data_IF_389033880077
#
_entry.id   IF_389033880077
#
_cell.length_a   1.000
_cell.length_b   1.000
_cell.length_c   1.000
_cell.angle_alpha   90.00
_cell.angle_beta   90.00
_cell.angle_gamma   90.00
#
_symmetry.space_group_name_H-M   'P 1'
#
loop_
_entity.id
_entity.type
_entity.pdbx_description
1 polymer ?
#
# COMPACT_ATOMS: atom_id res chain seq x y z
N UNK A 1 10.09 11.94 32.36
CA UNK A 1 9.65 10.36 31.84
C UNK A 1 8.20 10.62 31.83
N UNK A 2 7.67 10.72 32.43
CA UNK A 2 5.73 10.13 32.38
C UNK A 2 5.56 10.85 31.08
N UNK A 3 6.00 12.46 30.77
CA UNK A 3 5.25 13.06 29.66
C UNK A 3 5.43 12.42 28.45
N UNK A 4 6.87 12.12 28.05
CA UNK A 4 7.34 11.38 27.35
C UNK A 4 6.72 9.98 27.03
N UNK A 5 6.79 9.07 28.01
CA UNK A 5 5.88 7.80 28.10
C UNK A 5 4.22 7.78 27.85
N UNK A 6 3.55 8.81 28.10
CA UNK A 6 1.97 9.09 28.00
C UNK A 6 1.92 9.65 26.72
N UNK A 7 2.90 10.52 26.15
CA UNK A 7 1.93 11.25 24.72
C UNK A 7 2.83 9.88 23.63
N UNK A 8 4.02 8.62 24.05
CA UNK A 8 4.43 7.64 23.40
C UNK A 8 3.19 7.16 23.40
N UNK A 9 2.50 6.78 24.31
CA UNK A 9 1.95 5.64 24.32
C UNK A 9 0.27 6.27 23.58
N UNK A 10 -0.37 7.23 23.87
CA UNK A 10 -1.51 7.69 23.29
C UNK A 10 -1.05 8.01 21.87
N UNK A 11 0.04 8.16 21.24
CA UNK A 11 0.52 8.40 19.85
C UNK A 11 0.03 6.84 18.90
N UNK A 12 -0.14 5.44 19.86
CA UNK A 12 0.21 4.28 19.32
C UNK A 12 -1.70 4.04 18.88
N UNK A 13 -2.75 4.99 19.60
CA UNK A 13 -3.97 4.79 19.20
C UNK A 13 -4.34 6.08 17.48
N UNK A 14 -3.22 6.70 17.41
CA UNK A 14 -3.62 7.13 16.34
C UNK A 14 -2.78 6.74 14.67
N UNK A 15 -1.89 5.78 14.78
CA UNK A 15 -1.47 4.90 13.80
C UNK A 15 -0.12 3.59 14.72
N UNK A 16 -0.75 2.40 14.48
CA UNK A 16 -0.05 1.35 14.69
C UNK A 16 1.51 1.07 14.48
N UNK A 17 1.80 1.48 13.23
CA UNK A 17 3.12 2.03 12.59
C UNK A 17 4.39 2.80 13.76
N UNK A 18 3.64 3.28 14.58
CA UNK A 18 4.61 4.75 15.44
C UNK A 18 4.81 3.45 16.13
N UNK A 19 4.76 1.99 17.12
CA UNK A 19 5.53 0.92 17.76
C UNK A 19 6.70 1.21 16.91
N UNK A 20 7.16 0.68 15.71
CA UNK A 20 8.50 0.35 14.97
C UNK A 20 9.46 1.47 15.42
N UNK A 21 9.10 3.16 14.80
CA UNK A 21 9.39 4.35 15.66
C UNK A 21 10.07 4.62 17.01
N UNK A 22 9.21 4.46 17.56
CA UNK A 22 9.15 5.02 18.96
C UNK A 22 9.94 3.78 19.57
N UNK A 23 9.53 2.29 18.94
CA UNK A 23 10.51 1.10 19.79
C UNK A 23 11.89 1.16 19.17
N UNK A 24 12.26 1.53 18.05
CA UNK A 24 13.65 2.30 17.64
C UNK A 24 14.39 3.28 18.60
N UNK A 25 13.26 4.34 18.94
CA UNK A 25 14.14 5.39 19.32
C UNK A 25 14.25 4.90 21.00
N UNK A 26 13.23 4.17 21.48
CA UNK A 26 13.72 3.40 23.08
C UNK A 26 14.94 2.95 23.36
N UNK A 27 14.66 1.70 21.83
CA UNK A 27 15.44 0.56 22.10
C UNK A 27 16.97 1.59 21.80
N UNK A 28 17.21 2.33 20.89
CA UNK A 28 18.63 3.03 21.11
C UNK A 28 18.93 3.78 22.09
N UNK A 29 17.78 4.43 22.73
CA UNK A 29 18.47 5.08 24.18
C UNK A 29 18.70 3.87 25.01
N UNK A 30 17.95 2.96 25.29
CA UNK A 30 18.73 2.31 26.23
C UNK A 30 19.75 1.14 25.62
N UNK A 31 20.33 1.01 24.12
CA UNK A 31 21.19 0.28 23.85
C UNK A 31 22.19 1.35 24.26
N UNK A 32 22.46 2.85 23.71
CA UNK A 32 23.47 3.88 24.09
C UNK A 32 23.52 3.99 25.05
N UNK A 33 22.15 3.95 26.20
CA UNK A 33 22.50 4.10 27.87
C UNK A 33 23.33 2.91 28.86
N UNK A 34 23.86 1.71 27.95
CA UNK A 34 24.35 0.54 28.00
C UNK A 34 25.53 0.60 27.92
N UNK A 35 25.77 1.14 26.56
CA UNK A 35 26.90 0.94 25.77
C UNK A 35 27.98 2.48 26.89
N UNK A 36 27.54 3.59 26.85
CA UNK A 36 27.75 4.56 28.11
C UNK A 36 27.61 4.36 29.17
N UNK A 37 27.45 3.20 29.67
CA UNK A 37 27.89 2.97 31.18
C UNK A 37 26.13 3.88 32.17
N UNK A 38 25.41 4.63 31.79
CA UNK A 38 24.76 5.44 32.59
C UNK A 38 23.34 4.56 33.02
N UNK A 39 23.85 4.05 34.26
CA UNK A 39 22.72 3.18 34.60
C UNK A 39 21.38 3.80 35.20
N UNK A 40 21.03 5.43 35.53
CA UNK A 40 19.86 5.73 35.60
C UNK A 40 19.41 6.24 34.23
N UNK A 41 19.87 6.21 33.25
CA UNK A 41 19.31 6.58 32.09
C UNK A 41 17.99 5.23 31.91
N UNK A 42 19.21 3.89 32.03
CA UNK A 42 18.40 2.98 31.14
C UNK A 42 17.21 2.57 32.27
N UNK A 43 17.60 2.49 33.50
CA UNK A 43 16.42 2.48 33.98
C UNK A 43 15.22 3.40 33.70
N UNK A 44 15.22 4.41 33.79
CA UNK A 44 14.45 5.50 33.11
C UNK A 44 13.71 5.37 31.93
N UNK A 45 15.03 5.08 30.29
CA UNK A 45 14.15 4.46 29.24
C UNK A 45 13.59 3.40 29.35
N UNK A 46 13.74 2.20 30.22
CA UNK A 46 12.87 0.93 30.77
C UNK A 46 12.23 1.15 31.12
N UNK A 47 11.59 2.14 31.61
CA UNK A 47 10.50 2.87 32.10
C UNK A 47 9.36 3.21 31.14
N UNK A 48 9.58 4.11 30.22
CA UNK A 48 9.30 4.56 29.06
C UNK A 48 8.78 3.50 28.24
N UNK A 49 9.78 2.64 28.08
CA UNK A 49 9.11 1.58 27.25
C UNK A 49 8.58 0.80 27.45
N UNK A 50 8.17 0.39 28.85
CA UNK A 50 7.33 -0.54 29.56
C UNK A 50 5.60 0.09 29.54
N UNK A 51 5.56 1.62 29.34
CA UNK A 51 4.83 2.26 29.61
C UNK A 51 4.20 1.79 27.84
N UNK A 52 4.89 2.01 26.87
CA UNK A 52 4.74 1.92 25.93
C UNK A 52 3.95 0.61 25.19
N UNK A 53 5.07 -0.40 25.79
CA UNK A 53 4.49 -1.94 25.25
C UNK A 53 3.18 -2.18 25.98
N UNK A 54 2.76 -2.18 27.16
CA UNK A 54 1.82 -1.86 28.00
C UNK A 54 0.46 -1.45 27.00
N UNK A 55 1.13 -0.13 26.80
CA UNK A 55 -0.22 0.24 25.54
C UNK A 55 -0.34 -0.09 23.93
N UNK A 56 0.69 -0.89 23.70
CA UNK A 56 0.89 -1.42 23.01
C UNK A 56 0.24 -3.10 22.79
N UNK A 57 -0.03 -3.64 24.05
CA UNK A 57 -0.64 -3.99 24.13
C UNK A 57 -1.76 -4.74 24.50
N UNK A 58 -2.68 -3.29 25.12
CA UNK A 58 -4.11 -2.82 25.01
C UNK A 58 -4.60 -2.97 23.73
N UNK A 59 -3.62 -2.09 22.91
CA UNK A 59 -4.09 -2.01 21.40
C UNK A 59 -4.46 -3.18 20.40
N UNK A 60 -3.80 -4.02 20.89
CA UNK A 60 -3.19 -5.33 20.41
C UNK A 60 -4.61 -6.41 20.59
N UNK A 61 -4.62 -6.39 21.67
CA UNK A 61 -5.70 -7.65 22.07
C UNK A 61 -6.84 -6.87 22.09
N UNK A 62 -7.57 -5.71 22.11
CA UNK A 62 -8.34 -4.89 22.07
C UNK A 62 -9.03 -4.66 20.45
N UNK A 63 -8.11 -4.34 19.58
CA UNK A 63 -8.72 -3.96 18.20
C UNK A 63 -7.33 -4.70 17.07
N UNK A 64 -6.32 -4.81 17.07
CA UNK A 64 -5.71 -5.44 16.24
C UNK A 64 -5.38 -6.95 15.71
N UNK A 65 -6.26 -7.42 17.17
CA UNK A 65 -6.21 -9.17 17.03
C UNK A 65 -7.78 -9.71 16.80
N UNK A 66 -8.33 -8.68 17.19
CA UNK A 66 -9.78 -8.71 16.55
C UNK A 66 -9.90 -8.26 15.03
N UNK A 67 -9.31 -7.60 14.37
CA UNK A 67 -9.41 -7.13 13.31
C UNK A 67 -8.44 -8.26 12.32
N UNK A 68 -7.38 -8.53 12.59
CA UNK A 68 -6.44 -9.53 11.82
C UNK A 68 -6.78 -10.80 12.02
N UNK A 69 -8.00 -11.45 12.92
CA UNK A 69 -8.88 -12.61 12.98
C UNK A 69 -9.82 -13.16 12.11
N UNK A 70 -9.79 -12.65 11.04
CA UNK A 70 -10.34 -12.71 9.96
C UNK A 70 -9.02 -13.49 9.09
N UNK A 71 -8.85 -15.64 9.78
CA UNK A 71 -7.90 -16.18 9.18
C UNK A 71 -7.27 -16.29 7.52
N UNK A 72 -8.79 -15.30 6.75
CA UNK A 72 -8.55 -15.30 5.45
C UNK A 72 -7.57 -14.26 5.00
N UNK A 73 -7.31 -12.95 5.69
CA UNK A 73 -6.26 -11.81 5.23
C UNK A 73 -4.72 -12.64 5.53
N UNK A 74 -4.45 -12.67 6.50
CA UNK A 74 -3.04 -13.42 6.64
C UNK A 74 -2.66 -14.89 6.17
N UNK A 75 -3.52 -15.69 5.56
CA UNK A 75 -3.39 -16.48 5.05
C UNK A 75 -3.28 -15.83 3.02
N UNK A 76 -3.80 -14.75 3.07
CA UNK A 76 -4.10 -14.29 1.98
C UNK A 76 -2.69 -13.63 1.38
N UNK A 77 -2.31 -13.09 2.94
CA UNK A 77 -0.99 -12.28 2.52
C UNK A 77 0.35 -12.94 2.76
N UNK A 78 0.23 -14.15 3.16
CA UNK A 78 1.19 -15.72 3.18
C UNK A 78 1.16 -16.44 1.78
N UNK A 79 0.24 -16.63 1.18
CA UNK A 79 0.26 -16.94 0.06
C UNK A 79 1.18 -16.31 -0.98
N UNK A 80 0.73 -14.94 -0.95
CA UNK A 80 1.54 -13.83 -1.75
C UNK A 80 2.75 -13.41 -1.51
N UNK A 81 3.43 -14.00 -0.87
CA UNK A 81 4.98 -13.68 -0.03
C UNK A 81 4.93 -12.80 0.41
N UNK A 82 4.47 -12.26 1.17
CA UNK A 82 4.34 -10.89 1.68
C UNK A 82 5.02 -10.67 3.45
N UNK A 83 5.29 -11.87 3.75
CA UNK A 83 5.99 -11.70 4.67
C UNK A 83 8.02 -12.28 4.52
N UNK A 84 8.93 -11.26 5.43
CA UNK A 84 9.93 -12.09 5.21
C UNK A 84 10.56 -13.53 5.24
N UNK A 85 11.44 -14.50 4.58
CA UNK A 85 10.97 -15.55 4.84
C UNK A 85 12.37 -15.59 6.05
N UNK A 86 11.73 -16.61 6.98
CA UNK A 86 12.54 -17.07 7.93
C UNK A 86 13.88 -17.91 7.56
N UNK A 87 15.20 -16.78 7.96
CA UNK A 87 16.23 -17.59 7.55
C UNK A 87 16.41 -18.93 8.53
N UNK A 88 15.85 -19.42 9.11
CA UNK A 88 16.42 -20.60 10.09
C UNK A 88 15.16 -22.06 9.64
N UNK A 89 14.34 -21.49 8.67
CA UNK A 89 13.63 -22.43 7.99
C UNK A 89 13.24 -22.78 6.40
N UNK A 90 13.97 -21.53 5.66
CA UNK A 90 13.87 -21.32 4.63
C UNK A 90 15.17 -21.47 3.88
N UNK A 91 15.12 -22.01 2.57
CA UNK A 91 16.23 -22.45 1.65
C UNK A 91 17.39 -21.13 1.74
N UNK A 92 18.52 -21.06 2.13
CA UNK A 92 19.34 -20.00 2.15
C UNK A 92 19.45 -18.89 1.19
N UNK A 93 19.64 -19.85 -0.03
CA UNK A 93 19.44 -18.79 -1.41
C UNK A 93 18.28 -18.17 -1.26
N UNK A 94 17.46 -18.44 -1.09
CA UNK A 94 16.07 -18.05 -1.54
C UNK A 94 15.92 -16.56 -0.45
N UNK A 95 16.49 -16.91 0.58
CA UNK A 95 16.32 -15.98 2.05
C UNK A 95 17.26 -15.11 1.45
N UNK A 96 18.59 -15.36 0.65
CA UNK A 96 19.40 -13.65 0.47
C UNK A 96 19.12 -13.30 -0.84
N UNK A 97 18.37 -13.96 -1.70
CA UNK A 97 17.91 -13.19 -3.18
C UNK A 97 16.34 -12.28 -2.49
N UNK A 98 15.88 -12.81 -1.98
CA UNK A 98 14.67 -12.12 -1.06
C UNK A 98 14.91 -10.77 -0.44
N UNK A 99 16.19 -11.20 0.20
CA UNK A 99 16.34 -9.74 1.40
C UNK A 99 17.40 -9.01 0.25
N UNK A 100 18.42 -9.37 -1.06
CA UNK A 100 18.79 -8.53 -1.46
C UNK A 100 17.67 -7.74 -2.37
N UNK A 101 16.81 -8.77 -3.47
CA UNK A 101 15.27 -7.68 -3.74
C UNK A 101 14.75 -6.62 -3.04
N UNK A 102 14.64 -6.74 -1.75
CA UNK A 102 14.06 -6.33 -0.52
C UNK A 102 14.73 -4.90 -0.76
N UNK A 103 15.78 -5.55 -0.20
CA UNK A 103 16.71 -4.15 -0.42
C UNK A 103 16.74 -2.99 -1.64
N UNK A 104 16.67 -3.37 -2.82
CA UNK A 104 16.82 -2.50 -4.33
C UNK A 104 15.56 -2.44 -4.08
N UNK A 105 14.38 -2.77 -3.81
CA UNK A 105 12.81 -2.05 -3.74
C UNK A 105 12.57 -1.46 -3.24
N UNK A 106 12.85 -1.81 -1.89
CA UNK A 106 12.48 -0.16 -0.65
C UNK A 106 12.96 1.05 -1.32
N UNK A 107 13.96 1.22 -2.47
CA UNK A 107 14.19 2.57 -2.70
C UNK A 107 13.27 2.49 -3.90
N UNK A 108 12.80 1.99 -4.86
CA UNK A 108 11.82 2.00 -5.33
C UNK A 108 10.38 2.40 -5.14
N UNK A 109 10.13 1.27 -4.48
CA UNK A 109 8.56 1.46 -4.15
C UNK A 109 8.49 1.45 -2.19
N UNK A 110 8.78 2.11 -1.16
CA UNK A 110 7.91 3.11 -1.40
C UNK A 110 8.99 4.76 -1.76
N UNK A 111 10.06 4.32 -2.22
CA UNK A 111 11.23 5.18 -2.29
C UNK A 111 11.17 6.49 -3.32
N UNK A 112 10.57 5.53 -4.20
CA UNK A 112 10.63 6.56 -5.49
C UNK A 112 12.15 6.90 -6.10
N UNK A 113 13.32 6.17 -5.74
CA UNK A 113 14.64 6.62 -6.33
C UNK A 113 14.46 6.01 -7.56
N UNK A 114 14.85 6.16 -8.59
CA UNK A 114 14.80 5.47 -9.82
C UNK A 114 16.29 4.90 -10.35
N UNK A 115 17.45 5.62 -9.28
CA UNK A 115 18.61 5.09 -9.96
C UNK A 115 18.86 4.49 -8.11
N UNK A 116 18.80 3.18 -7.84
CA UNK A 116 18.10 2.20 -7.25
C UNK A 116 19.77 2.07 -6.05
N UNK A 117 20.72 1.38 -7.26
CA UNK A 117 22.28 1.28 -6.91
C UNK A 117 23.16 2.34 -6.29
N UNK A 118 22.54 3.79 -6.97
CA UNK A 118 23.21 5.05 -6.18
C UNK A 118 23.11 4.79 -4.99
N UNK A 119 21.33 5.07 -4.57
CA UNK A 119 21.07 4.90 -3.55
C UNK A 119 21.11 4.07 -2.41
N UNK A 120 21.86 3.01 -2.92
CA UNK A 120 22.39 1.99 -2.03
C UNK A 120 23.59 2.33 -1.69
N UNK A 121 24.81 2.62 -2.79
CA UNK A 121 26.44 3.26 -2.15
C UNK A 121 25.94 3.98 -1.43
N UNK A 122 24.90 5.02 -1.37
CA UNK A 122 24.75 6.59 -0.59
C UNK A 122 24.52 6.08 0.94
N UNK A 123 23.16 5.09 0.52
CA UNK A 123 23.02 4.86 2.37
C UNK A 123 24.01 4.20 2.68
N UNK A 124 24.62 3.07 2.49
CA UNK A 124 26.07 2.58 3.08
C UNK A 124 26.90 3.39 3.50
N UNK A 125 27.23 4.48 2.59
CA UNK A 125 28.16 5.52 3.07
C UNK A 125 27.62 6.30 4.26
N UNK A 126 26.38 6.83 4.18
CA UNK A 126 25.39 7.43 5.54
C UNK A 126 25.74 6.42 6.79
N UNK A 127 25.45 5.62 6.30
CA UNK A 127 25.56 4.74 7.54
C UNK A 127 26.89 4.50 8.12
N UNK A 128 28.38 4.18 6.95
CA UNK A 128 29.77 3.83 7.57
C UNK A 128 30.07 5.56 8.38
N UNK A 129 29.64 6.63 7.51
CA UNK A 129 29.73 7.85 8.29
C UNK A 129 29.62 8.06 9.59
N UNK A 130 28.03 7.73 9.98
CA UNK A 130 27.65 7.94 11.73
C UNK A 130 28.37 6.91 12.55
N UNK A 131 28.99 6.03 11.97
CA UNK A 131 29.54 4.48 12.60
C UNK A 131 30.96 5.36 12.85
N UNK A 132 31.72 6.28 11.48
CA UNK A 132 32.96 7.05 11.62
C UNK A 132 32.55 7.90 13.19
N UNK A 133 31.88 8.86 12.86
CA UNK A 133 31.58 10.28 13.75
C UNK A 133 31.11 9.44 14.94
N UNK A 134 30.98 8.10 15.54
CA UNK A 134 30.43 8.01 16.62
C UNK A 134 29.64 8.26 16.80
N UNK A 135 28.24 8.76 16.37
CA UNK A 135 27.02 9.05 16.60
C UNK A 135 26.07 8.01 16.52
N UNK A 136 26.41 6.85 17.27
CA UNK A 136 25.48 5.82 17.46
C UNK A 136 23.89 5.76 17.83
N UNK A 137 23.86 6.77 18.28
CA UNK A 137 22.29 7.13 18.76
C UNK A 137 21.63 7.86 17.64
N UNK A 138 21.79 8.67 16.53
CA UNK A 138 21.99 9.24 15.42
C UNK A 138 21.61 7.51 14.25
N UNK A 139 22.58 6.65 13.97
CA UNK A 139 22.31 5.60 13.44
C UNK A 139 20.71 4.85 13.93
N UNK A 140 21.40 4.34 15.36
CA UNK A 140 20.23 3.58 15.64
C UNK A 140 18.81 3.58 15.39
N UNK A 141 18.89 5.12 15.72
CA UNK A 141 17.44 5.87 15.39
C UNK A 141 16.78 5.51 14.13
N UNK A 142 17.82 5.92 13.14
CA UNK A 142 17.51 5.65 11.74
C UNK A 142 17.41 4.04 11.33
N UNK A 143 18.07 3.44 11.60
CA UNK A 143 18.16 1.64 11.08
C UNK A 143 16.94 0.98 11.79
N UNK A 144 16.81 0.97 13.34
CA UNK A 144 16.23 0.24 14.09
C UNK A 144 14.77 0.05 13.53
N UNK A 145 14.27 1.44 13.21
CA UNK A 145 13.01 1.14 12.67
C UNK A 145 12.68 0.24 11.28
N UNK A 146 13.63 -0.29 10.75
CA UNK A 146 13.68 -1.14 9.96
C UNK A 146 13.81 -2.62 10.03
N UNK A 147 14.69 -2.32 11.11
CA UNK A 147 14.81 -3.84 11.38
C UNK A 147 13.94 -4.35 12.21
N UNK A 148 13.26 -3.52 13.12
CA UNK A 148 11.72 -4.25 13.92
C UNK A 148 11.02 -4.39 12.79
N UNK A 149 10.82 -3.96 11.73
CA UNK A 149 9.43 -3.92 11.28
C UNK A 149 9.96 -5.56 10.11
N UNK A 150 11.03 -5.49 9.86
CA UNK A 150 11.84 -6.97 9.50
C UNK A 150 11.33 -8.58 10.30
N UNK A 151 12.01 -8.00 11.63
CA UNK A 151 11.86 -9.19 12.42
C UNK A 151 10.14 -9.35 13.14
N UNK A 152 9.32 -8.61 12.41
CA UNK A 152 8.07 -8.57 12.98
C UNK A 152 7.34 -9.13 11.63
N UNK A 153 7.86 -9.44 10.48
CA UNK A 153 8.15 -9.59 8.87
C UNK A 153 8.34 -11.14 9.04
N UNK A 154 9.28 -11.27 9.62
CA UNK A 154 9.95 -12.66 9.87
C UNK A 154 9.17 -13.67 10.66
N UNK A 155 8.09 -13.11 11.87
CA UNK A 155 7.28 -13.34 12.68
C UNK A 155 5.72 -13.46 12.24
N UNK A 156 5.86 -13.05 10.72
CA UNK A 156 4.09 -12.96 10.12
C UNK A 156 3.52 -12.22 10.90
N UNK A 157 3.94 -11.11 11.47
CA UNK A 157 2.68 -10.37 12.03
C UNK A 157 3.02 -9.04 11.56
N UNK A 158 3.93 -8.46 10.47
CA UNK A 158 4.29 -6.99 9.70
C UNK A 158 3.96 -7.71 8.35
N UNK A 159 3.62 -7.10 7.27
CA UNK A 159 3.66 -7.28 5.73
C UNK A 159 4.92 -6.50 5.28
N UNK A 160 5.90 -7.08 4.63
CA UNK A 160 7.02 -6.17 4.26
C UNK A 160 6.98 -6.82 3.08
N UNK A 161 6.38 -5.68 2.38
CA UNK A 161 6.31 -5.47 0.79
C UNK A 161 7.25 -4.58 0.18
N UNK A 162 7.35 -4.87 -1.30
CA UNK A 162 7.94 -3.80 -1.69
C UNK A 162 7.75 -4.41 -2.96
N UNK A 163 8.09 -3.72 -4.11
CA UNK A 163 7.71 -3.24 -5.83
C UNK A 163 9.26 -2.80 -6.29
N UNK A 164 9.28 -3.97 -7.58
CA UNK A 164 10.41 -3.51 -8.29
C UNK A 164 9.59 -2.54 -10.03
N UNK A 165 8.43 -2.15 -9.97
CA UNK A 165 7.35 -1.33 -10.38
C UNK A 165 7.52 -0.12 -9.97
N UNK A 166 7.57 0.66 -10.49
CA UNK A 166 7.35 2.31 -10.26
C UNK A 166 5.92 2.47 -10.73
N UNK A 167 5.39 1.69 -11.67
CA UNK A 167 3.58 1.74 -12.00
C UNK A 167 2.30 1.22 -11.49
N UNK A 168 3.12 -0.15 -10.27
CA UNK A 168 2.27 -0.63 -9.66
C UNK A 168 2.37 -0.82 -8.36
N UNK A 169 1.20 -0.09 -7.93
CA UNK A 169 1.07 0.13 -6.05
C UNK A 169 -0.22 -0.48 -5.42
N UNK A 170 0.30 -1.81 -4.71
CA UNK A 170 -0.15 -1.72 -3.33
C UNK A 170 1.35 -2.13 -3.02
N UNK A 171 2.43 -2.30 -3.07
CA UNK A 171 3.79 -2.97 -2.11
C UNK A 171 3.63 -2.03 -1.03
N UNK A 172 4.54 -1.18 -1.49
CA UNK A 172 5.28 -0.64 -0.66
C UNK A 172 5.00 0.82 0.71
N UNK A 173 3.81 0.57 0.55
CA UNK A 173 2.72 1.56 1.71
C UNK A 173 2.50 1.40 3.05
N UNK A 174 3.11 -0.01 3.47
CA UNK A 174 3.44 -0.42 4.57
C UNK A 174 4.91 -0.11 5.09
N UNK A 175 5.62 -0.16 4.17
CA UNK A 175 6.93 0.81 4.86
C UNK A 175 7.07 2.15 4.62
N UNK A 176 6.02 3.12 4.28
CA UNK A 176 6.07 4.87 4.60
C UNK A 176 6.69 5.19 5.66
N UNK A 177 6.60 4.68 6.87
CA UNK A 177 7.13 5.07 8.19
C UNK A 177 8.67 5.23 7.78
N UNK A 178 9.31 3.97 7.19
CA UNK A 178 10.71 3.72 6.93
C UNK A 178 11.62 5.00 6.42
N UNK A 179 10.49 5.33 5.37
CA UNK A 179 10.78 6.36 4.29
C UNK A 179 11.82 7.96 4.95
N UNK A 180 11.63 8.22 5.77
CA UNK A 180 12.46 9.49 6.46
C UNK A 180 13.78 8.83 7.07
N UNK A 181 13.54 7.47 7.60
CA UNK A 181 15.04 6.88 7.50
C UNK A 181 16.14 6.72 6.40
N UNK A 182 15.43 6.26 5.52
CA UNK A 182 16.25 5.97 4.39
C UNK A 182 16.98 7.27 3.73
N UNK A 183 15.68 8.12 3.54
CA UNK A 183 16.42 9.18 3.04
C UNK A 183 17.03 9.98 3.68
N UNK A 184 17.15 10.32 4.54
CA UNK A 184 18.12 10.61 5.74
C UNK A 184 19.90 10.41 5.90
N UNK A 185 19.54 8.67 5.96
CA UNK A 185 20.86 8.23 5.24
C UNK A 185 21.34 7.96 4.18
N UNK A 186 20.70 8.17 3.35
CA UNK A 186 21.22 8.46 1.57
C UNK A 186 21.33 9.99 1.84
N UNK A 187 21.09 11.15 2.66
CA UNK A 187 21.54 12.10 2.61
C UNK A 187 22.76 12.35 3.26
N UNK A 188 22.88 11.95 4.12
CA UNK A 188 24.41 11.77 5.01
C UNK A 188 25.48 11.21 3.82
N UNK A 189 24.68 10.32 3.26
CA UNK A 189 26.00 9.57 2.10
C UNK A 189 26.28 10.44 1.01
N UNK A 190 25.39 11.18 1.00
CA UNK A 190 25.49 12.51 -0.44
C UNK A 190 26.86 13.39 0.33
N UNK A 191 26.17 13.98 1.62
CA UNK A 191 27.06 14.92 2.69
C UNK A 191 28.41 14.29 2.58
N UNK A 192 28.52 13.53 2.67
CA UNK A 192 29.59 12.72 2.90
C UNK A 192 31.00 13.22 1.40
N UNK A 193 29.99 12.73 0.62
CA UNK A 193 30.79 13.15 -0.97
C UNK A 193 31.17 14.28 -1.59
N UNK A 194 29.94 15.23 -0.58
CA UNK A 194 30.29 16.56 -1.27
C UNK A 194 31.47 17.55 -1.16
N UNK A 195 32.46 16.95 -0.10
CA UNK A 195 34.18 17.23 0.41
C UNK A 195 34.69 16.73 -0.63
N UNK A 196 34.65 15.44 -1.52
CA UNK A 196 35.36 14.61 -1.77
C UNK A 196 35.55 14.29 -3.59
N UNK A 197 34.08 14.86 -3.79
CA UNK A 197 33.77 15.11 -5.23
C UNK A 197 33.99 16.52 -6.18
N UNK A 198 34.17 16.80 -7.47
CA UNK A 198 33.82 17.93 -8.12
C UNK A 198 32.26 18.07 -8.06
N UNK A 199 32.23 19.62 -7.76
CA UNK A 199 30.59 20.27 -7.76
C UNK A 199 30.05 19.92 -8.85
N UNK A 200 30.65 19.22 -10.03
CA UNK A 200 29.55 19.10 -11.07
C UNK A 200 29.07 17.72 -10.98
N UNK A 201 29.88 16.44 -10.16
CA UNK A 201 29.42 15.51 -10.37
C UNK A 201 28.88 15.44 -9.01
N UNK A 202 28.67 15.93 -8.13
CA UNK A 202 27.75 16.36 -6.94
C UNK A 202 26.16 16.47 -7.56
N UNK A 203 26.28 17.58 -8.50
CA UNK A 203 25.12 18.43 -8.93
C UNK A 203 24.37 17.41 -9.33
N UNK A 204 25.54 16.43 -10.56
CA UNK A 204 24.68 15.23 -11.51
C UNK A 204 23.91 14.09 -10.24
N UNK A 205 24.77 13.84 -9.24
CA UNK A 205 24.16 12.95 -8.80
C UNK A 205 22.83 13.43 -7.54
N UNK A 206 22.71 14.78 -7.34
CA UNK A 206 21.61 15.13 -6.89
C UNK A 206 20.42 15.14 -8.12
N UNK A 207 20.83 15.43 -9.22
CA UNK A 207 19.73 15.57 -9.81
C UNK A 207 19.39 13.99 -10.29
N UNK A 208 20.21 13.07 -10.86
CA UNK A 208 19.82 11.97 -11.03
C UNK A 208 18.79 11.06 -9.76
N UNK A 209 18.94 11.68 -9.05
CA UNK A 209 18.35 11.10 -7.34
C UNK A 209 16.91 12.03 -7.49
N UNK A 210 16.97 12.88 -7.85
CA UNK A 210 15.79 13.69 -8.16
C UNK A 210 14.67 13.49 -9.06
N UNK A 211 15.50 12.80 -10.42
CA UNK A 211 14.77 13.17 -11.22
C UNK A 211 13.26 11.96 -11.61
N UNK A 212 13.45 10.92 -11.09
CA UNK A 212 12.35 10.05 -11.04
C UNK A 212 11.36 10.49 -10.15
N UNK A 213 11.31 11.35 -9.04
CA UNK A 213 10.41 11.73 -8.39
C UNK A 213 9.87 12.85 -8.84
N UNK A 214 11.01 13.73 -9.43
CA UNK A 214 10.06 14.56 -10.26
C UNK A 214 9.18 14.67 -11.90
N UNK A 215 9.77 13.54 -12.00
CA UNK A 215 8.74 13.05 -13.69
C UNK A 215 7.69 12.24 -13.16
N UNK A 216 7.81 11.79 -11.72
CA UNK A 216 6.61 10.95 -11.76
C UNK A 216 5.71 12.44 -11.22
N UNK A 217 6.36 13.52 -10.70
CA UNK A 217 5.15 14.22 -10.19
C UNK A 217 4.78 15.36 -11.45
N UNK A 218 5.77 15.69 -12.38
CA UNK A 218 4.79 16.02 -13.86
C UNK A 218 4.04 15.12 -14.31
N UNK A 219 4.24 14.23 -14.23
CA UNK A 219 3.17 13.46 -15.43
C UNK A 219 2.12 13.40 -14.61
N UNK A 220 1.99 13.29 -13.05
CA UNK A 220 0.83 13.02 -12.22
C UNK A 220 0.14 14.94 -12.19
N UNK A 221 1.09 15.69 -12.60
CA UNK A 221 0.17 16.95 -12.59
C UNK A 221 -0.71 17.46 -14.22
N UNK A 222 0.14 16.72 -15.13
CA UNK A 222 -0.33 16.77 -16.66
C UNK A 222 -1.64 15.34 -16.42
N UNK A 223 -1.39 14.36 -16.23
CA UNK A 223 -2.43 13.85 -16.21
C UNK A 223 -2.37 13.27 -14.31
N UNK A 224 -3.28 13.91 -13.97
CA UNK A 224 -4.14 13.16 -12.40
C UNK A 224 -4.27 11.97 -12.52
N UNK A 225 -3.83 11.55 -10.98
CA UNK A 225 -4.37 10.08 -10.96
C UNK A 225 -5.93 9.83 -10.56
N UNK A 226 -6.86 10.80 -11.64
CA UNK A 226 -7.98 10.15 -11.54
C UNK A 226 -7.92 9.21 -11.55
N UNK A 227 -8.59 8.03 -10.04
CA UNK A 227 -8.86 6.81 -9.77
C UNK A 227 -10.20 6.24 -10.74
N UNK A 228 -10.92 5.67 -9.53
CA UNK A 228 -12.46 5.16 -10.40
C UNK A 228 -12.92 6.26 -10.17
N UNK A 229 -12.79 7.37 -10.97
CA UNK A 229 -14.20 8.32 -11.42
C UNK A 229 -15.51 7.71 -12.40
N UNK A 230 -15.82 6.59 -10.82
CA UNK A 230 -17.29 6.17 -11.16
C UNK A 230 -18.34 7.06 -11.48
N UNK A 231 -18.51 8.68 -11.49
CA UNK A 231 -19.28 9.51 -11.12
C UNK A 231 -19.89 9.76 -12.41
N UNK A 232 -19.40 10.21 -13.26
CA UNK A 232 -19.82 10.78 -14.55
C UNK A 232 -20.43 9.86 -15.14
N UNK A 233 -20.11 7.99 -15.10
CA UNK A 233 -20.92 6.83 -15.02
C UNK A 233 -22.07 6.79 -15.06
N UNK A 234 -22.53 7.24 -13.27
CA UNK A 234 -23.49 6.87 -12.71
C UNK A 234 -24.60 7.70 -13.62
N UNK A 235 -23.57 9.10 -13.31
CA UNK A 235 -24.80 10.28 -13.64
C UNK A 235 -25.47 9.50 -15.30
N UNK A 236 -24.79 9.61 -16.39
CA UNK A 236 -24.99 8.97 -17.44
C UNK A 236 -26.41 7.57 -17.62
N UNK A 237 -26.25 6.66 -16.30
CA UNK A 237 -27.07 5.49 -16.38
C UNK A 237 -28.19 6.53 -15.75
N UNK A 238 -28.27 7.25 -15.10
CA UNK A 238 -29.48 8.07 -14.44
C UNK A 238 -30.30 8.60 -14.65
N UNK A 239 -29.44 9.86 -16.19
CA UNK A 239 -30.28 10.35 -16.85
C UNK A 239 -31.09 9.05 -18.20
N UNK A 240 -29.75 8.27 -18.39
CA UNK A 240 -30.91 7.46 -19.73
C UNK A 240 -31.92 6.28 -19.10
N UNK A 241 -31.72 5.71 -17.79
CA UNK A 241 -32.26 4.34 -17.02
C UNK A 241 -34.02 5.05 -17.34
N UNK A 242 -34.75 3.45 -17.48
CA UNK A 242 -36.43 3.65 -17.54
C UNK A 242 -36.36 3.11 -16.09
N UNK A 243 -37.65 3.40 -15.65
CA UNK A 243 -38.27 3.14 -14.31
C UNK A 243 -38.23 1.04 -13.89
N UNK A 244 -37.90 0.28 -15.31
CA UNK A 244 -37.85 -1.10 -15.15
C UNK A 244 -36.10 -1.70 -15.56
N UNK A 245 -35.07 -0.54 -15.58
CA UNK A 245 -33.99 -0.78 -15.58
C UNK A 245 -33.53 -1.42 -14.66
N UNK A 246 -32.79 -2.48 -14.70
CA UNK A 246 -31.68 -2.87 -13.73
C UNK A 246 -30.20 -2.78 -13.63
N UNK A 247 -30.03 -2.61 -12.71
CA UNK A 247 -27.66 -2.10 -12.78
C UNK A 247 -27.20 -3.28 -12.15
N UNK A 248 -26.93 -4.37 -12.88
CA UNK A 248 -25.96 -4.96 -12.46
C UNK A 248 -24.10 -3.85 -11.77
N UNK A 249 -23.91 -4.59 -10.96
CA UNK A 249 -22.94 -4.04 -10.21
C UNK A 249 -21.45 -5.39 -10.36
N UNK A 250 -20.53 -4.04 -10.65
CA UNK A 250 -19.26 -5.48 -10.64
C UNK A 250 -18.83 -5.31 -9.57
N UNK A 251 -18.49 -6.30 -8.71
CA UNK A 251 -18.02 -6.69 -7.39
C UNK A 251 -17.40 -5.57 -6.58
N UNK A 252 -16.26 -4.80 -7.70
CA UNK A 252 -15.12 -4.29 -6.94
C UNK A 252 -16.07 -2.95 -7.08
N UNK A 253 -16.56 -2.81 -7.87
CA UNK A 253 -17.55 -1.39 -7.83
C UNK A 253 -18.76 -1.25 -6.87
N UNK A 254 -19.06 -1.81 -5.99
CA UNK A 254 -20.50 -1.79 -5.35
C UNK A 254 -20.10 -0.99 -4.01
N UNK A 255 -19.08 -0.77 -3.50
CA UNK A 255 -18.46 0.76 -2.48
C UNK A 255 -18.27 1.93 -3.05
N UNK A 256 -17.96 1.71 -4.09
CA UNK A 256 -18.33 3.45 -5.25
C UNK A 256 -19.31 3.52 -5.66
N UNK A 257 -20.21 2.66 -5.94
CA UNK A 257 -21.74 2.77 -6.21
C UNK A 257 -22.47 3.58 -4.98
N UNK A 258 -22.53 2.37 -4.06
CA UNK A 258 -22.75 2.75 -2.32
C UNK A 258 -22.31 3.90 -2.16
N UNK A 259 -21.18 4.78 -1.84
CA UNK A 259 -20.78 6.37 -1.84
C UNK A 259 -21.80 7.21 -3.16
N UNK A 260 -22.06 7.12 -3.97
CA UNK A 260 -22.37 7.64 -4.79
C UNK A 260 -24.05 7.96 -4.94
N UNK A 261 -24.67 6.46 -4.96
CA UNK A 261 -26.22 6.05 -5.27
C UNK A 261 -26.72 7.10 -3.88
N UNK A 262 -26.43 7.59 -2.93
CA UNK A 262 -26.54 8.30 -2.30
C UNK A 262 -26.86 9.61 -2.91
N UNK A 263 -26.46 10.23 -3.54
CA UNK A 263 -26.80 11.22 -4.20
C UNK A 263 -27.60 11.36 -5.58
N UNK A 264 -28.13 9.86 -5.61
CA UNK A 264 -28.64 9.81 -6.80
C UNK A 264 -30.04 9.18 -6.75
N UNK A 265 -30.26 8.27 -5.70
CA UNK A 265 -31.17 8.03 -5.29
C UNK A 265 -32.68 8.82 -5.27
N UNK A 266 -32.80 9.59 -5.13
CA UNK A 266 -33.71 10.72 -5.51
C UNK A 266 -34.23 11.04 -6.58
N UNK A 267 -33.51 10.09 -7.38
CA UNK A 267 -34.36 10.49 -9.38
C UNK A 267 -34.93 9.39 -9.93
N UNK A 268 -34.51 8.17 -9.46
CA UNK A 268 -35.38 7.14 -10.54
C UNK A 268 -35.49 5.56 -9.78
N UNK A 269 -35.34 5.66 -8.19
CA UNK A 269 -35.23 4.34 -7.84
C UNK A 269 -34.51 2.77 -8.31
N UNK A 270 -33.52 2.83 -9.10
CA UNK A 270 -33.31 1.72 -10.04
C UNK A 270 -33.08 0.15 -9.01
N UNK A 271 -33.43 -0.76 -9.72
CA UNK A 271 -33.17 -1.98 -9.07
C UNK A 271 -31.78 -2.43 -9.31
N UNK A 272 -31.06 -2.50 -8.24
CA UNK A 272 -29.17 -2.68 -8.55
C UNK A 272 -29.04 -4.37 -7.76
N UNK A 273 -28.71 -4.61 -8.50
CA UNK A 273 -28.14 -5.84 -8.17
C UNK A 273 -26.71 -6.27 -8.33
N UNK A 274 -26.16 -6.85 -6.99
CA UNK A 274 -24.34 -7.18 -6.75
C UNK A 274 -23.65 -8.22 -6.93
N UNK A 275 -22.53 -8.08 -7.64
CA UNK A 275 -21.85 -8.94 -8.28
C UNK A 275 -21.48 -9.47 -7.39
N UNK A 276 -21.25 -10.85 -7.63
CA UNK A 276 -20.20 -11.60 -6.50
C UNK A 276 -18.75 -11.74 -7.22
N UNK A 277 -17.80 -11.68 -6.15
CA UNK A 277 -16.44 -12.24 -6.90
C UNK A 277 -16.07 -13.20 -6.81
N UNK A 278 -15.54 -14.02 -8.13
CA UNK A 278 -14.96 -15.27 -8.62
C UNK A 278 -15.75 -15.42 -10.18
N UNK A 279 -14.77 -16.14 -10.82
CA UNK A 279 -14.98 -16.57 -12.85
C UNK A 279 -16.24 -17.38 -12.20
N UNK A 280 -16.46 -18.27 -11.60
CA UNK A 280 -17.90 -18.63 -11.84
C UNK A 280 -19.16 -18.45 -11.70
N UNK A 281 -19.07 -17.07 -10.23
CA UNK A 281 -19.69 -16.26 -9.77
C UNK A 281 -20.31 -15.72 -10.84
N UNK A 282 -19.48 -15.03 -11.12
CA UNK A 282 -20.57 -13.92 -12.80
C UNK A 282 -20.47 -14.66 -13.62
N UNK A 283 -20.69 -16.20 -14.06
CA UNK A 283 -21.42 -16.32 -15.45
C UNK A 283 -23.04 -16.66 -14.64
N UNK A 284 -22.86 -17.12 -13.27
CA UNK A 284 -24.30 -17.40 -12.49
C UNK A 284 -24.98 -16.41 -12.45
N UNK A 285 -24.21 -14.91 -12.31
CA UNK A 285 -24.86 -13.65 -12.17
C UNK A 285 -25.46 -13.66 -13.59
N UNK A 286 -24.64 -13.54 -14.08
CA UNK A 286 -26.00 -13.02 -15.89
C UNK A 286 -26.43 -14.05 -16.38
N UNK A 287 -26.80 -15.22 -15.56
CA UNK A 287 -27.58 -16.19 -15.91
C UNK A 287 -28.76 -15.59 -15.30
N UNK A 288 -28.78 -15.26 -14.26
CA UNK A 288 -30.04 -15.00 -13.48
C UNK A 288 -29.94 -13.78 -14.07
N UNK A 289 -29.48 -12.93 -14.81
CA UNK A 289 -30.13 -11.76 -15.41
C UNK A 289 -30.98 -11.77 -16.95
N UNK A 290 -30.94 -12.99 -17.24
CA UNK A 290 -31.91 -13.61 -18.58
C UNK A 290 -33.07 -13.11 -18.47
N UNK A 291 -33.97 -12.69 -19.99
CA UNK A 291 -35.24 -12.71 -19.23
C UNK A 291 -35.32 -10.72 -19.42
N UNK A 292 -34.06 -10.30 -18.92
CA UNK A 292 -34.54 -8.38 -18.49
C UNK A 292 -34.14 -8.06 -19.78
N UNK A 293 -35.12 -6.76 -20.36
CA UNK A 293 -34.32 -6.08 -21.64
C UNK A 293 -33.82 -5.14 -21.90
N UNK A 294 -33.53 -4.42 -20.33
CA UNK A 294 -32.50 -3.55 -20.38
C UNK A 294 -31.89 -3.89 -18.72
N UNK A 295 -30.61 -3.74 -19.02
CA UNK A 295 -30.10 -4.39 -17.63
C UNK A 295 -27.92 -3.85 -18.39
N UNK A 296 -28.11 -2.60 -16.93
CA UNK A 296 -26.86 -1.28 -17.13
C UNK A 296 -25.75 -2.50 -16.51
N UNK A 297 -25.05 -2.97 -16.78
CA UNK A 297 -23.67 -3.21 -16.34
C UNK A 297 -22.59 -2.13 -16.26
N UNK A 298 -21.91 -1.73 -14.62
CA UNK A 298 -21.34 -1.11 -14.39
C UNK A 298 -20.08 -1.49 -13.45
N UNK A 299 -19.26 -1.09 -14.46
CA UNK A 299 -17.65 -1.52 -14.29
C UNK A 299 -17.06 -0.48 -13.37
N UNK A 300 -16.22 -0.16 -12.58
CA UNK A 300 -14.81 0.73 -12.06
C UNK A 300 -13.57 -0.32 -11.82
N UNK A 301 -12.11 0.16 -12.70
CA UNK A 301 -11.33 -0.98 -12.82
C UNK A 301 -10.28 0.27 -12.82
N UNK A 302 -9.30 0.41 -11.83
CA UNK A 302 -7.70 0.73 -11.64
C UNK A 302 -6.43 -0.18 -11.80
N UNK A 303 -7.00 -1.77 -11.57
CA UNK A 303 -6.07 -2.68 -11.67
C UNK A 303 -6.64 -3.57 -12.61
N UNK A 304 -5.21 -3.70 -13.44
CA UNK A 304 -5.24 -4.91 -14.98
C UNK A 304 -6.11 -6.08 -14.77
N UNK A 305 -6.30 -6.60 -13.34
CA UNK A 305 -7.17 -7.79 -13.06
C UNK A 305 -8.41 -7.48 -12.80
N UNK A 306 -9.02 -6.17 -12.80
CA UNK A 306 -10.34 -5.64 -12.75
C UNK A 306 -10.47 -5.70 -14.23
N UNK A 307 -9.70 -5.15 -14.92
CA UNK A 307 -9.57 -4.63 -16.74
C UNK A 307 -9.90 -6.34 -17.42
N UNK A 308 -9.40 -7.72 -17.06
CA UNK A 308 -8.78 -8.92 -17.59
C UNK A 308 -10.54 -9.53 -16.93
N UNK A 309 -11.11 -9.03 -15.93
CA UNK A 309 -12.36 -9.42 -14.81
C UNK A 309 -13.45 -8.90 -15.54
N UNK A 310 -13.47 -7.42 -15.95
CA UNK A 310 -14.23 -6.65 -17.23
C UNK A 310 -14.62 -7.14 -18.56
N UNK A 311 -13.43 -7.62 -19.20
CA UNK A 311 -13.16 -8.10 -20.24
C UNK A 311 -13.90 -9.59 -20.52
N UNK A 312 -13.62 -10.42 -19.73
CA UNK A 312 -13.86 -11.88 -19.80
C UNK A 312 -15.06 -11.56 -19.31
N UNK A 313 -16.06 -10.75 -18.26
CA UNK A 313 -17.37 -10.84 -18.23
C UNK A 313 -18.17 -10.12 -19.64
N UNK A 314 -17.73 -9.25 -20.63
CA UNK A 314 -18.14 -8.26 -21.44
C UNK A 314 -18.45 -9.97 -22.45
N UNK A 315 -16.88 -10.23 -22.79
CA UNK A 315 -16.92 -11.18 -23.68
C UNK A 315 -17.47 -12.18 -23.72
N UNK A 316 -18.32 -12.87 -22.06
CA UNK A 316 -19.43 -13.59 -21.95
C UNK A 316 -20.66 -13.15 -21.96
N UNK A 317 -20.96 -12.21 -22.35
CA UNK A 317 -22.40 -11.56 -22.74
C UNK A 317 -22.32 -11.40 -23.93
N UNK A 318 -21.60 -11.20 -24.72
CA UNK A 318 -21.51 -11.09 -26.27
C UNK A 318 -21.38 -12.36 -26.98
N UNK A 319 -20.46 -13.26 -26.03
CA UNK A 319 -20.62 -14.85 -26.72
C UNK A 319 -22.47 -15.41 -26.51
N UNK A 320 -23.37 -14.78 -25.46
CA UNK A 320 -24.56 -15.11 -25.72
C UNK A 320 -25.37 -14.07 -27.24
N UNK A 321 -25.65 -15.00 -28.45
CA UNK A 321 -26.15 -14.97 -29.58
C UNK A 321 -27.55 -14.19 -29.35
N UNK A 322 -28.22 -14.39 -28.52
CA UNK A 322 -29.43 -13.52 -27.63
C UNK A 322 -29.42 -12.37 -27.06
N UNK A 323 -27.97 -11.93 -26.52
CA UNK A 323 -27.91 -10.43 -26.25
C UNK A 323 -27.92 -9.67 -27.25
N UNK A 324 -27.60 -8.39 -27.30
CA UNK A 324 -27.84 -7.04 -27.48
C UNK A 324 -27.61 -5.87 -27.51
N UNK A 325 -26.21 -5.20 -27.26
CA UNK A 325 -25.72 -3.75 -26.25
C UNK A 325 -26.69 -2.63 -27.14
N UNK A 326 -27.54 -1.89 -26.41
CA UNK A 326 -28.47 -0.97 -26.48
C UNK A 326 -27.89 0.39 -26.90
N UNK A 327 -26.38 0.49 -25.43
CA UNK A 327 -25.50 1.68 -25.45
C UNK A 327 -24.62 1.60 -24.30
N UNK A 328 -24.01 2.41 -24.32
CA UNK A 328 -22.36 2.28 -23.70
C UNK A 328 -21.63 3.90 -23.34
N UNK A 329 -20.91 3.76 -22.16
CA UNK A 329 -20.26 5.20 -21.93
C UNK A 329 -18.65 4.20 -21.37
N UNK A 330 -17.82 4.87 -22.02
CA UNK A 330 -16.28 4.79 -21.40
C UNK A 330 -15.91 5.82 -20.71
N UNK A 331 -15.04 6.03 -19.87
CA UNK A 331 -14.49 7.27 -18.55
C UNK A 331 -13.27 6.38 -18.81
N UNK A 332 -12.43 7.52 -18.11
CA UNK A 332 -11.14 7.04 -17.20
C UNK A 332 -11.29 6.11 -16.16
N UNK A 333 -11.33 4.69 -15.78
CA UNK A 333 -11.17 4.16 -14.83
C UNK A 333 -12.21 3.78 -14.32
N UNK A 334 -13.63 3.90 -15.19
CA UNK A 334 -15.31 3.07 -14.82
C UNK A 334 -15.76 3.16 -16.24
N UNK A 335 -16.88 2.45 -16.53
CA UNK A 335 -17.60 1.83 -18.06
C UNK A 335 -18.83 1.85 -17.60
N UNK A 336 -19.87 1.64 -18.36
CA UNK A 336 -21.24 1.19 -18.36
C UNK A 336 -21.63 0.73 -19.75
N UNK A 337 -22.45 -0.45 -20.04
CA UNK A 337 -22.95 -0.66 -21.19
C UNK A 337 -24.33 -1.63 -20.64
N UNK A 338 -25.39 -0.93 -21.24
CA UNK A 338 -26.96 -1.13 -21.65
C UNK A 338 -26.35 -2.70 -22.66
N UNK A 339 -27.48 -3.76 -21.80
CA UNK A 339 -27.79 -5.10 -22.87
C UNK A 339 -29.37 -5.08 -22.48
N UNK A 340 -29.95 -5.42 -24.23
CA UNK A 340 -31.20 -6.40 -23.77
C UNK A 340 -30.69 -7.84 -23.76
N UNK A 341 -31.11 -8.88 -22.72
CA UNK A 341 -30.98 -9.89 -22.72
C UNK A 341 -32.70 -10.91 -22.39
N UNK A 342 -33.50 -9.98 -22.99
CA UNK A 342 -35.06 -10.38 -23.14
C UNK A 342 -34.83 -12.21 -24.38
N UNK A 343 -33.88 -11.92 -25.11
CA UNK A 343 -33.86 -13.12 -25.60
C UNK A 343 -32.74 -14.06 -25.29
N UNK A 344 -32.28 -13.88 -24.37
CA UNK A 344 -31.59 -14.88 -23.19
C UNK A 344 -32.86 -15.44 -22.17
#
# INVERSE_FOLDING_TARGET
VCFSGFFGALSLWFSFLTIFVLGAVGLSLILCSLLERKKIDFIKYGIIAFLILISFLLIFYLVINNSLGSDGQLAAWSRKGFFAPNPFTSSPKDTLLWYLETFKNIFINPGSLGVYGLSWVLFLCGCTQKIVQQKRFQLFVLVLPIVLALIASILQKYTFTTSSSLTYIPGGRSLLFILPSLLLLVAEGLDYLKRRIHKFVYIGIVFVLFLNPVLIGLKNLENPIVGENIRPVIEYIVDKSKSNDKVYLFYRTKHQFDYYQRRFQNSKNLETIRGVGGKNSFVQDIENLRGNSRVWFLFSYTLERSLKDKEFTLDYIQSLECSLELDRLEKKGASTYLYDLSKC
#
